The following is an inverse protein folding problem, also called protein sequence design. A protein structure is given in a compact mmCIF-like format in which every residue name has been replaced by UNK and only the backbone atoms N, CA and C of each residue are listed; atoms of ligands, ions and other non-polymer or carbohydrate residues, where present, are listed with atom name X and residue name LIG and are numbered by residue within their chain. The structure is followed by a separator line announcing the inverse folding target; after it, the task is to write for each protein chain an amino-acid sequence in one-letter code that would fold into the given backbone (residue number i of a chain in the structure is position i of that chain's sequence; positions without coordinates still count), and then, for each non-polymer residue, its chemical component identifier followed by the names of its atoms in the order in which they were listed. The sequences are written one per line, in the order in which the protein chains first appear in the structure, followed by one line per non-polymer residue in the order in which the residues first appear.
data_IF_329788597976
#
_entry.id   IF_329788597976
#
_cell.length_a   1.000
_cell.length_b   1.000
_cell.length_c   1.000
_cell.angle_alpha   90.00
_cell.angle_beta   90.00
_cell.angle_gamma   90.00
#
_symmetry.space_group_name_H-M   'P 1'
#
loop_
_entity.id
_entity.type
_entity.pdbx_description
1 polymer ?
#
# COMPACT_ATOMS: atom_id res chain seq x y z
N UNK A 1 -87.19 52.04 -68.15
CA UNK A 1 -86.80 52.12 -66.65
C UNK A 1 -85.83 51.77 -66.43
N UNK A 2 -84.56 52.62 -65.83
CA UNK A 2 -83.17 52.22 -65.29
C UNK A 2 -82.13 51.69 -66.10
N UNK A 3 -81.34 53.29 -65.78
CA UNK A 3 -79.81 53.09 -66.39
C UNK A 3 -79.25 52.40 -65.99
N UNK A 4 -78.23 51.71 -67.23
CA UNK A 4 -76.71 51.80 -66.25
C UNK A 4 -75.84 52.06 -67.21
N UNK A 5 -74.92 52.86 -67.05
CA UNK A 5 -73.50 53.53 -67.99
C UNK A 5 -72.89 52.92 -68.89
N UNK A 6 -72.90 53.85 -69.83
CA UNK A 6 -71.66 53.49 -71.32
C UNK A 6 -70.48 53.27 -70.10
N UNK A 7 -69.73 52.79 -70.40
CA UNK A 7 -68.35 52.48 -69.40
C UNK A 7 -67.69 52.92 -71.05
N UNK A 8 -66.94 54.14 -71.12
CA UNK A 8 -65.96 54.91 -71.99
C UNK A 8 -65.32 53.65 -71.68
N UNK A 9 -64.72 52.86 -72.89
CA UNK A 9 -63.07 52.00 -73.24
C UNK A 9 -62.09 53.37 -73.40
N UNK A 10 -61.48 53.75 -72.56
CA UNK A 10 -60.06 54.58 -72.34
C UNK A 10 -59.21 53.74 -72.59
N UNK A 11 -58.67 53.73 -74.25
CA UNK A 11 -57.43 53.44 -74.75
C UNK A 11 -56.36 53.64 -74.08
N UNK A 12 -55.93 52.09 -73.67
CA UNK A 12 -54.53 52.24 -72.96
C UNK A 12 -53.86 52.69 -73.30
N UNK A 13 -53.14 53.74 -72.28
CA UNK A 13 -51.86 54.36 -73.20
C UNK A 13 -50.50 53.37 -73.82
N UNK A 14 -49.86 53.86 -74.66
CA UNK A 14 -48.91 52.97 -75.13
C UNK A 14 -47.56 52.67 -73.90
N UNK A 15 -47.63 53.91 -73.05
CA UNK A 15 -46.75 53.86 -71.45
C UNK A 15 -47.42 52.70 -71.17
N UNK A 16 -49.11 52.92 -70.96
CA UNK A 16 -49.27 51.56 -69.57
C UNK A 16 -49.20 50.14 -69.89
N UNK A 17 -49.13 49.69 -71.05
CA UNK A 17 -48.75 48.38 -71.87
C UNK A 17 -47.35 47.64 -71.55
N UNK A 18 -46.70 49.03 -71.74
CA UNK A 18 -45.29 48.71 -71.93
C UNK A 18 -44.89 48.93 -69.99
N UNK A 19 -45.58 49.23 -69.52
CA UNK A 19 -45.41 49.44 -67.81
C UNK A 19 -45.69 48.07 -67.20
N UNK A 20 -47.32 47.60 -67.92
CA UNK A 20 -47.54 46.34 -67.25
C UNK A 20 -46.68 45.14 -67.78
N UNK A 21 -45.74 44.87 -68.85
CA UNK A 21 -45.25 43.92 -69.57
C UNK A 21 -43.93 43.94 -68.64
N UNK A 22 -43.34 45.10 -68.53
CA UNK A 22 -42.46 44.92 -67.58
C UNK A 22 -42.22 44.64 -66.22
N UNK A 23 -43.65 45.13 -65.54
CA UNK A 23 -43.83 44.86 -64.03
C UNK A 23 -44.28 42.75 -64.28
N UNK A 24 -44.86 42.84 -65.73
CA UNK A 24 -45.09 41.26 -65.35
C UNK A 24 -44.02 40.47 -65.32
N UNK A 25 -43.23 40.76 -66.54
CA UNK A 25 -41.65 40.22 -66.64
C UNK A 25 -40.76 40.53 -65.26
N UNK A 26 -40.71 41.49 -64.22
CA UNK A 26 -39.90 41.54 -62.93
C UNK A 26 -40.53 40.49 -62.05
N UNK A 27 -41.90 40.33 -62.26
CA UNK A 27 -42.50 39.55 -61.43
C UNK A 27 -42.28 37.75 -61.74
N UNK A 28 -42.61 37.73 -62.82
CA UNK A 28 -41.91 36.21 -63.73
C UNK A 28 -40.31 36.05 -62.83
N UNK A 29 -39.68 37.18 -62.95
CA UNK A 29 -38.44 36.94 -62.85
C UNK A 29 -38.01 36.60 -61.39
N UNK A 30 -38.71 37.46 -60.13
CA UNK A 30 -39.07 37.38 -58.96
C UNK A 30 -38.96 36.18 -58.65
N UNK A 31 -40.14 35.50 -58.82
CA UNK A 31 -40.91 34.03 -59.10
C UNK A 31 -39.89 33.25 -59.18
N UNK A 32 -39.17 33.04 -60.32
CA UNK A 32 -38.32 32.33 -60.85
C UNK A 32 -37.03 32.38 -59.64
N UNK A 33 -36.09 33.43 -59.46
CA UNK A 33 -35.65 33.42 -58.26
C UNK A 33 -36.05 33.21 -56.93
N UNK A 34 -37.02 33.43 -56.11
CA UNK A 34 -37.37 32.69 -55.43
C UNK A 34 -37.22 30.60 -55.47
N UNK A 35 -38.26 30.36 -56.58
CA UNK A 35 -38.14 29.03 -57.00
C UNK A 35 -36.07 28.56 -56.65
N UNK A 36 -35.02 29.39 -57.16
CA UNK A 36 -33.94 28.88 -57.44
C UNK A 36 -33.23 29.15 -56.18
N UNK A 37 -33.66 30.03 -55.38
CA UNK A 37 -32.94 30.25 -54.11
C UNK A 37 -33.87 29.29 -52.92
N UNK A 38 -34.81 28.55 -53.08
CA UNK A 38 -35.64 27.70 -52.13
C UNK A 38 -34.74 26.69 -52.69
N UNK A 39 -34.48 26.36 -54.01
CA UNK A 39 -33.76 24.80 -54.62
C UNK A 39 -32.37 24.98 -53.71
N UNK A 40 -31.37 26.00 -53.81
CA UNK A 40 -30.29 26.39 -53.23
C UNK A 40 -30.20 25.89 -51.89
N UNK A 41 -31.65 26.68 -50.89
CA UNK A 41 -31.50 26.06 -49.55
C UNK A 41 -31.65 24.59 -49.10
N UNK A 42 -32.64 23.98 -49.99
CA UNK A 42 -32.82 22.42 -49.96
C UNK A 42 -31.64 22.01 -50.04
N UNK A 43 -31.02 22.16 -51.49
CA UNK A 43 -29.51 21.50 -51.76
C UNK A 43 -28.33 21.36 -51.24
N UNK A 44 -28.00 22.86 -50.69
CA UNK A 44 -27.38 22.78 -50.33
C UNK A 44 -27.28 23.54 -48.58
N UNK A 45 -27.85 23.96 -48.45
CA UNK A 45 -28.09 24.32 -46.81
C UNK A 45 -28.84 23.04 -46.00
N UNK A 46 -29.62 22.09 -46.29
CA UNK A 46 -29.55 21.20 -45.55
C UNK A 46 -28.51 20.37 -45.29
N UNK A 47 -27.86 19.92 -46.40
CA UNK A 47 -26.51 19.05 -46.18
C UNK A 47 -25.53 19.79 -45.29
N UNK A 48 -25.46 20.80 -45.14
CA UNK A 48 -24.95 21.82 -44.51
C UNK A 48 -25.24 22.09 -42.98
N UNK A 49 -26.52 22.15 -42.85
CA UNK A 49 -27.11 21.64 -41.46
C UNK A 49 -26.45 20.29 -40.69
N UNK A 50 -26.63 19.17 -41.72
CA UNK A 50 -26.05 17.88 -41.13
C UNK A 50 -25.01 17.69 -40.96
N UNK A 51 -24.06 18.09 -41.79
CA UNK A 51 -22.57 18.34 -41.63
C UNK A 51 -22.45 19.06 -40.25
N UNK A 52 -22.67 20.28 -40.20
CA UNK A 52 -22.92 20.92 -38.68
C UNK A 52 -23.62 20.59 -37.22
N UNK A 53 -24.36 19.84 -37.00
CA UNK A 53 -24.95 19.16 -36.28
C UNK A 53 -24.24 17.45 -35.85
N UNK A 54 -23.12 17.19 -36.64
CA UNK A 54 -22.00 15.60 -36.81
C UNK A 54 -21.19 16.66 -36.03
N UNK A 55 -20.71 17.95 -36.82
CA UNK A 55 -19.57 18.49 -36.02
C UNK A 55 -19.57 19.26 -34.72
N UNK A 56 -20.70 19.96 -34.30
CA UNK A 56 -21.28 19.61 -32.93
C UNK A 56 -21.71 18.86 -31.98
N UNK A 57 -21.92 17.53 -32.94
CA UNK A 57 -22.43 16.25 -31.70
C UNK A 57 -20.86 15.72 -31.25
N UNK A 58 -19.70 15.47 -31.98
CA UNK A 58 -18.03 15.20 -32.30
C UNK A 58 -17.32 16.11 -31.43
N UNK A 59 -17.76 17.53 -31.04
CA UNK A 59 -16.99 18.46 -30.40
C UNK A 59 -17.57 17.95 -29.08
N UNK A 60 -18.72 17.54 -28.81
CA UNK A 60 -19.41 17.88 -27.51
C UNK A 60 -18.98 16.29 -26.86
N UNK A 61 -18.33 15.30 -27.91
CA UNK A 61 -18.20 14.03 -27.45
C UNK A 61 -16.70 14.10 -27.17
N UNK A 62 -15.77 14.99 -27.52
CA UNK A 62 -14.18 15.72 -27.87
C UNK A 62 -14.17 15.55 -26.23
N UNK A 63 -14.93 16.28 -26.07
CA UNK A 63 -15.03 16.76 -23.79
C UNK A 63 -15.07 15.24 -23.25
N UNK A 64 -15.47 14.12 -23.63
CA UNK A 64 -15.81 12.74 -22.84
C UNK A 64 -14.58 11.81 -22.81
N UNK A 65 -13.70 11.54 -23.88
CA UNK A 65 -12.58 11.00 -23.70
C UNK A 65 -11.47 11.20 -23.08
N UNK A 66 -11.78 11.26 -21.85
CA UNK A 66 -10.64 11.40 -20.98
C UNK A 66 -11.25 10.90 -19.13
N UNK A 67 -12.15 10.09 -19.19
CA UNK A 67 -12.47 9.71 -17.79
C UNK A 67 -11.42 8.18 -17.78
N UNK A 68 -10.55 8.38 -17.17
CA UNK A 68 -9.02 7.66 -16.96
C UNK A 68 -10.35 6.79 -15.37
N UNK A 69 -10.76 5.53 -15.84
CA UNK A 69 -11.32 4.89 -14.56
C UNK A 69 -10.24 5.32 -13.10
N UNK A 70 -10.48 5.96 -12.42
CA UNK A 70 -9.95 5.92 -11.06
C UNK A 70 -9.88 4.94 -10.27
N UNK A 71 -9.18 3.83 -11.02
CA UNK A 71 -8.70 2.80 -10.14
C UNK A 71 -8.10 3.64 -8.89
N UNK A 72 -8.85 2.60 -7.83
CA UNK A 72 -8.49 3.00 -6.57
C UNK A 72 -6.78 2.39 -6.05
N UNK A 73 -6.24 2.59 -5.34
CA UNK A 73 -5.27 2.47 -4.89
C UNK A 73 -4.72 0.67 -4.16
N UNK A 74 -4.17 0.66 -4.18
CA UNK A 74 -4.17 -1.13 -3.30
C UNK A 74 -4.74 -0.46 -2.12
N UNK A 75 -4.95 -1.64 -1.14
CA UNK A 75 -4.60 -1.55 0.55
C UNK A 75 -3.53 -1.71 1.29
N UNK A 76 -3.19 -1.19 2.32
CA UNK A 76 -1.48 -0.78 2.90
C UNK A 76 -1.36 -2.85 3.29
N UNK A 77 0.06 -3.09 3.31
CA UNK A 77 0.33 -4.54 3.26
C UNK A 77 0.61 -4.42 4.82
N UNK A 78 0.37 -5.75 5.47
CA UNK A 78 0.81 -6.05 6.55
C UNK A 78 1.90 -7.14 6.77
N UNK A 79 3.06 -6.59 7.37
CA UNK A 79 4.24 -7.48 7.52
C UNK A 79 3.96 -8.02 8.70
N UNK A 80 4.39 -9.11 8.81
CA UNK A 80 4.46 -10.49 9.82
C UNK A 80 5.77 -10.79 10.00
N UNK A 81 5.90 -10.50 11.50
CA UNK A 81 7.34 -10.88 11.98
C UNK A 81 7.19 -11.76 13.37
N UNK A 82 7.68 -13.27 13.79
CA UNK A 82 7.87 -14.00 14.14
C UNK A 82 8.50 -13.43 15.96
N UNK A 83 8.94 -13.11 15.96
CA UNK A 83 9.85 -12.12 16.67
C UNK A 83 10.00 -11.03 17.55
N UNK A 84 10.27 -10.41 18.35
CA UNK A 84 10.52 -8.65 19.00
C UNK A 84 11.75 -8.27 19.00
N UNK A 85 12.66 -9.29 19.05
CA UNK A 85 14.27 -9.07 19.20
C UNK A 85 14.86 -10.42 18.31
N UNK A 86 16.36 -10.48 17.74
CA UNK A 86 16.65 -11.27 17.27
C UNK A 86 18.84 -10.70 17.56
N UNK A 87 19.23 -12.64 17.56
CA UNK A 87 20.51 -12.04 17.55
C UNK A 87 21.28 -12.07 16.25
N UNK A 88 20.18 -12.32 15.20
CA UNK A 88 20.76 -12.60 13.94
C UNK A 88 20.81 -10.91 13.00
N UNK A 89 21.99 -10.70 12.44
CA UNK A 89 21.98 -9.22 12.06
C UNK A 89 21.18 -9.26 10.59
N UNK A 90 20.80 -10.85 10.50
CA UNK A 90 19.92 -10.44 9.03
C UNK A 90 18.85 -11.64 9.43
N UNK A 91 17.49 -10.94 9.14
CA UNK A 91 16.35 -11.72 9.08
C UNK A 91 16.04 -11.55 7.68
N UNK A 92 14.35 -12.95 7.81
CA UNK A 92 13.11 -12.48 6.78
C UNK A 92 12.35 -12.36 7.18
N UNK A 93 11.81 -10.90 6.38
CA UNK A 93 9.86 -10.34 6.78
C UNK A 93 9.57 -11.17 5.85
N UNK A 94 8.32 -11.71 6.55
CA UNK A 94 7.04 -12.27 5.47
C UNK A 94 5.94 -11.08 5.62
N UNK A 95 4.85 -11.08 4.92
CA UNK A 95 4.04 -10.24 5.07
C UNK A 95 2.83 -10.58 4.05
N UNK A 96 1.66 -10.17 3.59
CA UNK A 96 0.49 -10.08 3.01
C UNK A 96 -0.23 -8.79 2.34
N UNK A 97 -0.60 -8.72 1.42
CA UNK A 97 -0.72 -7.99 0.34
C UNK A 97 -1.66 -8.07 -0.67
N UNK A 98 -2.70 -6.92 -1.35
CA UNK A 98 -3.58 -7.58 -2.23
C UNK A 98 -2.73 -8.31 -3.32
N UNK A 99 -2.83 -9.39 -4.17
CA UNK A 99 -2.62 -10.38 -5.14
C UNK A 99 -2.09 -9.30 -6.22
N UNK A 100 -0.93 -9.56 -6.73
CA UNK A 100 -0.56 -9.11 -8.31
C UNK A 100 -0.06 -7.65 -7.69
N UNK A 101 0.35 -7.07 -6.83
CA UNK A 101 0.73 -5.86 -6.46
C UNK A 101 2.57 -5.63 -6.55
N UNK A 102 2.92 -4.71 -6.42
CA UNK A 102 4.00 -4.54 -5.67
C UNK A 102 4.25 -3.92 -4.48
N UNK A 103 5.14 -4.54 -3.36
CA UNK A 103 5.55 -3.94 -2.38
C UNK A 103 6.54 -3.16 -2.15
N UNK A 104 6.61 -2.43 -1.62
CA UNK A 104 8.02 -1.47 -1.49
C UNK A 104 8.45 -1.76 0.45
N UNK A 105 9.38 -1.92 0.73
CA UNK A 105 9.78 -2.02 2.20
C UNK A 105 10.65 -0.63 2.56
N UNK A 106 10.19 -0.66 3.46
CA UNK A 106 10.94 0.56 4.15
C UNK A 106 11.92 0.34 5.55
N UNK A 107 12.75 0.82 5.73
CA UNK A 107 13.69 0.71 7.02
C UNK A 107 13.81 1.88 7.72
N UNK A 108 13.29 2.99 8.55
CA UNK A 108 13.63 4.03 8.92
C UNK A 108 13.21 4.97 7.49
N UNK A 109 12.46 4.75 7.38
CA UNK A 109 11.68 5.72 6.05
C UNK A 109 12.69 5.65 4.76
N UNK A 110 13.15 5.10 4.41
CA UNK A 110 14.16 4.30 3.71
C UNK A 110 14.02 3.30 3.32
N UNK A 111 13.30 3.31 1.68
CA UNK A 111 12.94 2.18 0.85
C UNK A 111 14.48 1.18 0.72
N UNK A 112 14.51 0.10 1.37
CA UNK A 112 15.27 -0.98 1.30
C UNK A 112 15.42 -2.08 0.20
N UNK A 113 13.71 -2.39 -0.44
CA UNK A 113 13.65 -3.68 -1.03
C UNK A 113 12.32 -2.69 -1.54
N UNK A 114 11.93 -4.32 -2.96
CA UNK A 114 10.97 -4.21 -3.82
C UNK A 114 10.47 -5.66 -3.76
N UNK A 115 9.17 -5.80 -4.14
CA UNK A 115 8.96 -7.32 -4.65
C UNK A 115 7.71 -7.52 -4.87
N UNK A 116 7.40 -8.55 -5.65
CA UNK A 116 5.29 -8.83 -6.05
C UNK A 116 4.72 -9.66 -5.10
N UNK A 117 3.99 -8.95 -4.81
CA UNK A 117 2.94 -10.45 -4.22
C UNK A 117 2.54 -11.37 -5.06
N UNK A 118 2.35 -12.57 -4.67
CA UNK A 118 1.90 -13.82 -4.91
C UNK A 118 0.40 -13.63 -5.36
N UNK A 119 -0.02 -14.74 -6.05
CA UNK A 119 -1.59 -14.77 -6.26
C UNK A 119 -2.65 -15.33 -5.34
N UNK A 120 -1.67 -15.76 -4.56
CA UNK A 120 -2.31 -15.72 -2.54
C UNK A 120 -1.81 -15.07 -1.73
N UNK A 121 -1.47 -14.20 -2.29
CA UNK A 121 -1.31 -12.59 -1.35
C UNK A 121 -0.47 -12.69 -0.45
N UNK A 122 0.72 -13.62 -0.61
CA UNK A 122 1.51 -13.46 0.50
C UNK A 122 3.16 -13.17 -0.37
N UNK A 123 4.03 -12.23 0.19
CA UNK A 123 5.38 -11.61 -0.45
C UNK A 123 6.40 -11.98 1.04
N UNK A 124 8.16 -11.92 0.56
CA UNK A 124 9.07 -12.08 1.43
C UNK A 124 10.00 -11.17 0.92
N UNK A 125 10.76 -10.39 1.82
CA UNK A 125 11.63 -10.31 1.92
C UNK A 125 12.79 -11.05 2.61
N UNK A 126 13.70 -11.63 2.00
CA UNK A 126 15.23 -12.50 2.45
C UNK A 126 16.17 -11.31 2.75
N UNK A 127 17.09 -11.59 3.67
CA UNK A 127 18.49 -11.08 4.21
C UNK A 127 18.74 -9.44 4.29
N UNK A 128 16.96 -9.07 4.91
CA UNK A 128 16.51 -7.99 5.74
C UNK A 128 18.08 -7.52 6.49
N UNK A 129 18.68 -6.72 6.32
CA UNK A 129 20.12 -6.44 6.96
C UNK A 129 19.70 -5.69 7.91
N UNK A 130 19.81 -5.74 9.52
CA UNK A 130 19.68 -4.86 11.01
C UNK A 130 20.99 -4.51 11.06
N UNK A 131 20.59 -3.17 11.79
CA UNK A 131 21.66 -1.99 12.79
C UNK A 131 21.54 -2.36 13.84
N UNK A 132 22.21 -2.39 14.67
CA UNK A 132 22.57 -2.82 16.33
C UNK A 132 21.72 -1.96 16.62
N UNK A 133 20.60 -2.40 17.62
CA UNK A 133 18.91 -1.55 18.65
C UNK A 133 18.15 -1.86 17.74
N UNK A 134 17.45 -0.88 17.86
CA UNK A 134 15.48 -0.86 17.56
C UNK A 134 16.19 -0.75 15.42
N UNK A 135 15.11 -1.48 14.93
CA UNK A 135 15.00 -1.22 13.53
C UNK A 135 13.48 -1.07 13.36
N UNK A 136 13.08 -0.29 12.52
CA UNK A 136 12.01 0.14 12.00
C UNK A 136 11.58 -0.12 10.60
N UNK A 137 10.59 -1.04 10.75
CA UNK A 137 10.05 -1.15 9.26
C UNK A 137 8.43 -0.81 9.27
N UNK A 138 8.18 -0.37 7.60
CA UNK A 138 7.11 -0.25 6.91
C UNK A 138 7.14 -0.46 5.71
N UNK A 139 6.42 -0.87 4.88
CA UNK A 139 5.73 -0.84 3.65
C UNK A 139 4.44 -0.53 3.00
N UNK A 140 4.73 -0.26 1.50
CA UNK A 140 3.61 0.51 0.63
C UNK A 140 3.29 -0.63 -0.55
N UNK A 141 2.32 -0.84 -0.85
CA UNK A 141 1.48 -1.32 -2.38
C UNK A 141 1.66 -0.30 -3.01
N UNK A 142 1.99 -0.72 -4.27
CA UNK A 142 1.48 0.09 -5.32
C UNK A 142 1.24 -0.73 -6.53
N UNK A 143 -0.17 -0.28 -7.30
CA UNK A 143 0.13 -0.86 -9.11
C UNK A 143 0.21 0.32 -9.83
N UNK A 144 0.50 -0.65 -11.30
CA UNK A 144 0.56 0.67 -12.15
C UNK A 144 -0.37 0.95 -13.00
N UNK A 145 -1.62 1.32 -12.56
CA UNK A 145 -3.44 1.64 -13.00
C UNK A 145 -3.46 2.55 -11.65
N UNK A 146 -3.42 1.78 -10.78
CA UNK A 146 -4.22 2.59 -9.26
C UNK A 146 -3.42 3.35 -8.11
N UNK A 147 -1.97 3.42 -8.39
CA UNK A 147 -1.15 4.17 -7.62
C UNK A 147 -0.49 3.73 -6.41
N UNK A 148 -0.57 4.22 -5.21
CA UNK A 148 0.12 3.69 -4.27
C UNK A 148 -1.17 3.59 -2.90
N UNK A 149 -0.85 2.66 -1.90
CA UNK A 149 -1.60 2.97 -0.95
C UNK A 149 -0.97 3.62 0.34
N UNK A 150 -1.55 3.77 1.45
CA UNK A 150 -0.96 4.51 2.69
C UNK A 150 0.61 3.66 2.95
N UNK A 151 1.44 4.38 4.42
CA UNK A 151 1.63 3.12 4.44
C UNK A 151 1.73 1.98 5.52
N UNK A 152 2.21 0.93 5.79
CA UNK A 152 1.44 -0.12 6.76
C UNK A 152 1.55 0.02 8.56
N UNK A 153 1.40 -0.41 9.25
CA UNK A 153 1.61 -0.25 10.42
C UNK A 153 3.25 -0.55 10.40
N UNK A 154 3.70 0.51 11.38
CA UNK A 154 5.40 0.12 11.95
C UNK A 154 5.30 -0.58 12.47
N UNK A 155 6.17 -1.84 12.11
CA UNK A 155 6.23 -2.94 13.30
C UNK A 155 8.24 -2.58 13.47
N UNK A 156 8.48 -2.90 14.79
CA UNK A 156 10.18 -2.66 15.58
C UNK A 156 10.36 -4.02 15.69
N UNK A 157 11.85 -4.51 15.78
CA UNK A 157 12.52 -5.52 15.75
C UNK A 157 13.82 -5.31 16.45
N UNK A 158 14.15 -5.30 17.54
CA UNK A 158 15.63 -5.30 18.26
C UNK A 158 16.74 -5.99 18.01
N UNK A 159 18.07 -5.44 17.36
CA UNK A 159 18.50 -6.63 16.97
C UNK A 159 19.96 -6.43 18.29
N UNK A 160 20.27 -7.41 18.86
CA UNK A 160 21.26 -7.72 19.91
C UNK A 160 22.15 -8.79 19.78
N UNK A 161 23.28 -8.72 19.41
CA UNK A 161 24.19 -9.84 19.40
C UNK A 161 25.10 -10.09 20.92
N UNK A 162 24.77 -9.38 21.57
CA UNK A 162 25.45 -9.39 23.22
C UNK A 162 24.98 -10.56 23.91
N UNK A 163 25.51 -11.85 24.54
CA UNK A 163 25.29 -12.52 25.01
C UNK A 163 24.97 -11.71 26.44
N UNK A 164 23.90 -12.33 27.11
CA UNK A 164 23.64 -11.86 28.95
C UNK A 164 24.42 -11.77 29.96
N UNK A 165 24.98 -11.19 30.64
CA UNK A 165 26.11 -11.71 32.28
C UNK A 165 25.37 -12.70 32.73
N UNK A 166 26.55 -13.28 33.23
CA UNK A 166 26.22 -14.24 34.41
C UNK A 166 27.20 -14.38 35.11
N UNK A 167 26.83 -13.60 36.18
CA UNK A 167 27.94 -14.17 37.68
C UNK A 167 27.46 -14.91 38.40
N UNK A 168 27.72 -15.80 39.19
CA UNK A 168 27.79 -16.59 40.64
C UNK A 168 28.24 -15.64 41.70
N UNK A 169 27.29 -16.10 42.22
CA UNK A 169 27.41 -15.75 43.90
C UNK A 169 27.54 -16.37 45.17
N UNK A 170 26.66 -17.67 44.95
CA UNK A 170 26.93 -18.60 45.39
C UNK A 170 26.59 -20.39 44.15
N UNK A 171 27.50 -21.29 43.76
CA UNK A 171 29.37 -21.11 44.07
C UNK A 171 29.89 -20.08 43.49
N UNK A 172 31.18 -19.80 44.04
CA UNK A 172 32.01 -18.78 43.69
C UNK A 172 32.55 -19.84 42.80
N UNK A 173 33.13 -21.04 42.92
CA UNK A 173 34.43 -22.04 42.68
C UNK A 173 33.44 -22.68 41.75
N UNK A 174 34.19 -23.33 40.46
CA UNK A 174 33.94 -24.21 39.39
C UNK A 174 33.55 -25.66 40.49
N UNK A 175 34.00 -26.13 41.03
CA UNK A 175 34.08 -27.24 41.82
C UNK A 175 34.46 -27.24 43.08
N UNK A 176 33.14 -27.94 44.13
CA UNK A 176 33.27 -28.00 45.21
C UNK A 176 32.52 -29.09 45.92
N UNK A 177 33.16 -29.91 46.94
CA UNK A 177 32.47 -30.70 48.10
C UNK A 177 32.29 -30.18 48.97
N UNK A 178 30.64 -30.66 48.83
CA UNK A 178 29.64 -30.66 50.36
C UNK A 178 29.21 -31.53 51.47
N UNK A 179 28.86 -31.29 51.94
CA UNK A 179 28.32 -32.98 53.26
C UNK A 179 26.47 -32.41 53.49
N UNK A 180 25.84 -31.93 52.99
CA UNK A 180 24.21 -31.30 52.39
C UNK A 180 24.02 -31.34 50.97
N UNK A 181 22.65 -31.96 51.30
CA UNK A 181 21.96 -31.96 49.80
C UNK A 181 21.27 -30.96 49.11
N UNK A 182 20.96 -30.01 50.25
CA UNK A 182 20.06 -28.75 49.43
C UNK A 182 21.02 -27.86 49.09
N UNK A 183 21.24 -27.37 48.01
CA UNK A 183 21.95 -26.60 47.22
C UNK A 183 21.16 -25.19 46.97
N UNK A 184 21.79 -23.89 47.47
CA UNK A 184 21.06 -22.72 46.53
C UNK A 184 21.99 -22.41 45.67
N UNK A 185 22.17 -22.68 44.47
CA UNK A 185 22.60 -21.32 43.43
C UNK A 185 21.86 -20.25 43.26
N UNK A 186 22.64 -19.55 43.09
CA UNK A 186 22.65 -17.67 43.72
C UNK A 186 23.69 -16.75 42.84
N UNK A 187 22.91 -16.32 41.88
CA UNK A 187 23.74 -15.31 41.19
C UNK A 187 23.16 -13.69 40.27
N UNK A 188 23.47 -13.20 39.89
CA UNK A 188 23.14 -12.05 39.20
C UNK A 188 23.35 -12.38 37.64
N UNK A 189 22.17 -11.53 36.71
CA UNK A 189 22.72 -11.47 35.28
C UNK A 189 22.07 -10.46 34.57
N UNK A 190 22.04 -10.12 33.61
CA UNK A 190 21.25 -8.87 32.46
C UNK A 190 19.70 -8.51 33.04
N UNK A 191 19.31 -7.59 33.09
CA UNK A 191 17.58 -7.64 33.50
C UNK A 191 17.23 -8.23 32.15
N UNK A 192 15.79 -8.61 32.70
CA UNK A 192 15.06 -8.93 31.50
C UNK A 192 15.65 -10.42 30.78
N UNK A 193 16.63 -10.95 31.34
CA UNK A 193 17.07 -12.29 30.92
C UNK A 193 16.43 -13.20 31.27
N UNK A 194 16.25 -14.00 31.10
CA UNK A 194 15.47 -15.58 31.64
C UNK A 194 16.98 -16.72 32.33
N UNK A 195 17.02 -17.08 33.35
CA UNK A 195 18.13 -18.11 33.96
C UNK A 195 17.55 -19.44 33.98
N UNK A 196 17.58 -20.45 33.43
CA UNK A 196 18.13 -21.67 33.87
C UNK A 196 18.71 -22.41 34.39
N UNK A 197 18.59 -23.53 35.61
CA UNK A 197 19.58 -24.44 36.17
C UNK A 197 19.09 -25.84 36.06
N UNK A 198 20.00 -26.30 35.41
CA UNK A 198 19.43 -27.73 34.97
C UNK A 198 18.02 -27.87 34.47
N UNK A 199 17.95 -27.20 33.19
CA UNK A 199 16.71 -27.04 32.54
C UNK A 199 15.25 -26.32 33.59
N UNK A 200 15.37 -26.30 34.96
CA UNK A 200 14.26 -25.24 35.46
C UNK A 200 14.65 -23.91 35.70
N UNK A 201 13.46 -23.47 35.57
CA UNK A 201 13.47 -21.85 35.82
C UNK A 201 14.02 -21.65 37.00
N UNK A 202 15.23 -20.64 37.03
CA UNK A 202 15.27 -19.52 38.28
C UNK A 202 14.36 -17.98 37.78
N UNK A 203 13.68 -18.05 38.58
CA UNK A 203 13.19 -16.28 38.25
C UNK A 203 14.16 -15.06 39.11
N UNK A 204 14.00 -14.55 38.21
CA UNK A 204 15.39 -13.27 38.09
C UNK A 204 14.82 -11.87 38.56
N UNK A 205 15.13 -11.19 39.38
CA UNK A 205 14.57 -9.99 40.12
C UNK A 205 14.70 -8.92 39.02
N UNK A 206 13.95 -7.55 39.36
CA UNK A 206 14.73 -6.05 38.82
C UNK A 206 15.72 -5.72 38.69
N UNK A 207 16.95 -6.13 40.12
CA UNK A 207 18.51 -5.95 39.91
C UNK A 207 18.85 -6.97 39.29
N UNK A 208 18.70 -8.30 38.33
CA UNK A 208 19.00 -9.25 37.92
C UNK A 208 19.67 -10.29 38.63
N UNK A 209 19.06 -10.71 39.88
CA UNK A 209 19.50 -11.71 41.04
C UNK A 209 18.59 -12.58 40.97
N UNK A 210 19.28 -13.80 41.29
CA UNK A 210 18.68 -14.55 40.76
C UNK A 210 19.10 -16.24 41.65
N UNK A 211 17.92 -16.94 42.11
CA UNK A 211 18.08 -18.28 43.08
C UNK A 211 17.22 -19.12 42.83
N UNK A 212 17.99 -20.05 42.93
CA UNK A 212 17.39 -21.72 42.65
C UNK A 212 17.83 -22.29 44.11
N UNK A 213 16.84 -23.19 44.78
CA UNK A 213 17.30 -24.23 45.63
C UNK A 213 17.55 -25.92 44.36
N UNK A 214 17.98 -26.77 44.85
CA UNK A 214 18.26 -27.64 43.76
C UNK A 214 18.56 -28.49 45.04
N UNK A 215 18.18 -29.93 44.76
CA UNK A 215 18.86 -30.96 45.11
C UNK A 215 19.25 -32.01 44.50
N UNK A 216 21.04 -32.04 45.22
CA UNK A 216 22.11 -33.02 45.15
C UNK A 216 21.64 -34.59 45.28
N UNK A 217 22.46 -35.34 44.66
CA UNK A 217 22.30 -36.73 44.79
C UNK A 217 23.47 -37.44 45.28
N UNK A 218 23.65 -38.27 46.13
CA UNK A 218 25.39 -38.79 46.54
C UNK A 218 26.57 -38.69 45.25
N UNK A 219 27.30 -38.43 45.73
CA UNK A 219 28.51 -38.03 44.80
C UNK A 219 28.24 -36.80 44.30
N UNK A 220 29.31 -36.95 43.01
CA UNK A 220 29.38 -35.81 41.56
C UNK A 220 28.08 -35.40 40.81
N UNK A 221 27.62 -34.00 41.24
CA UNK A 221 26.65 -33.57 40.57
C UNK A 221 26.89 -32.51 39.47
N UNK A 222 26.75 -32.83 38.17
CA UNK A 222 26.95 -31.59 36.93
C UNK A 222 25.82 -30.68 36.87
N UNK A 223 26.09 -29.57 37.47
CA UNK A 223 25.17 -28.23 36.87
C UNK A 223 25.45 -27.07 35.88
N UNK A 224 24.30 -26.84 35.55
CA UNK A 224 24.46 -26.27 34.20
C UNK A 224 23.40 -24.68 34.41
N UNK A 225 24.41 -23.63 33.95
CA UNK A 225 23.54 -22.44 34.66
C UNK A 225 23.38 -21.91 32.96
N UNK A 226 21.87 -21.56 32.81
CA UNK A 226 21.46 -20.84 31.20
C UNK A 226 21.69 -19.74 31.61
N UNK A 227 21.80 -18.45 31.73
CA UNK A 227 21.51 -17.06 30.94
C UNK A 227 20.76 -17.09 29.65
N UNK A 228 19.24 -16.23 29.46
CA UNK A 228 19.21 -16.18 28.04
C UNK A 228 18.31 -14.77 28.15
N UNK A 229 18.81 -13.86 27.36
CA UNK A 229 17.79 -12.59 26.78
C UNK A 229 16.90 -12.40 26.00
N UNK A 230 16.10 -11.79 25.86
CA UNK A 230 15.21 -11.77 24.31
C UNK A 230 15.54 -11.98 22.71
N UNK A 231 16.36 -11.23 22.71
CA UNK A 231 17.17 -11.42 21.55
C UNK A 231 17.73 -13.32 20.94
N UNK A 232 17.77 -14.26 22.16
CA UNK A 232 17.94 -15.79 22.18
C UNK A 232 19.12 -15.73 22.30
N UNK A 233 20.24 -14.75 22.73
CA UNK A 233 21.64 -14.55 23.11
C UNK A 233 21.64 -15.58 24.88
N UNK A 234 22.65 -16.34 24.65
CA UNK A 234 22.80 -17.23 25.98
C UNK A 234 24.14 -17.17 26.36
N UNK A 235 24.44 -16.89 27.69
CA UNK A 235 25.97 -17.67 28.58
C UNK A 235 25.02 -18.61 29.31
N UNK A 236 26.54 -19.77 29.31
CA UNK A 236 26.42 -20.46 29.90
C UNK A 236 27.65 -20.79 30.69
N UNK A 237 27.23 -21.48 32.39
CA UNK A 237 28.30 -22.11 33.29
C UNK A 237 28.21 -23.24 33.50
N UNK A 238 29.10 -24.33 33.85
CA UNK A 238 28.88 -25.30 34.25
C UNK A 238 29.91 -25.31 35.82
N UNK A 239 29.04 -25.97 36.83
CA UNK A 239 29.83 -26.05 38.25
C UNK A 239 29.16 -27.75 38.48
N UNK A 240 30.28 -28.05 39.64
CA UNK A 240 30.55 -29.22 39.56
C UNK A 240 30.51 -29.71 40.79
N UNK A 241 29.53 -30.43 41.75
CA UNK A 241 29.16 -30.25 43.36
C UNK A 241 29.11 -31.63 43.63
N UNK A 242 30.18 -31.77 44.45
CA UNK A 242 30.51 -34.06 44.95
C UNK A 242 29.76 -33.48 46.35
N UNK A 243 28.56 -34.14 46.26
CA UNK A 243 27.80 -34.17 47.75
C UNK A 243 28.36 -35.75 48.36
N UNK A 244 29.51 -35.56 49.81
CA UNK A 244 30.01 -36.13 50.39
C UNK A 244 28.74 -36.82 51.78
N UNK A 245 28.67 -38.10 51.99
CA UNK A 245 28.00 -38.10 53.19
C UNK A 245 28.41 -38.50 55.00
#
# INVERSE_FOLDING_TARGET
MNKNKSMAQFKRSRLERKSEEQITKKTVLLGFLSIISFLLIVVFGLPLLIKFSIFLGDIKNKGVKDQVEKVLPPLEPRLILPYEATNSGQIKIEGVAQAGVEVELLKDDVTIGKTQVSEEGDFVFDNVVLDEGENAFSSRASTKDGGTSDLSKLVIIIYDDTSPRLEMTNPKEETLTIDYSDFDVVGNTDKNSSVTINGRFAMVDDNGEFKLKIQLAPGKNDIEIISKDMAGNETKKKIVITYDL
#
